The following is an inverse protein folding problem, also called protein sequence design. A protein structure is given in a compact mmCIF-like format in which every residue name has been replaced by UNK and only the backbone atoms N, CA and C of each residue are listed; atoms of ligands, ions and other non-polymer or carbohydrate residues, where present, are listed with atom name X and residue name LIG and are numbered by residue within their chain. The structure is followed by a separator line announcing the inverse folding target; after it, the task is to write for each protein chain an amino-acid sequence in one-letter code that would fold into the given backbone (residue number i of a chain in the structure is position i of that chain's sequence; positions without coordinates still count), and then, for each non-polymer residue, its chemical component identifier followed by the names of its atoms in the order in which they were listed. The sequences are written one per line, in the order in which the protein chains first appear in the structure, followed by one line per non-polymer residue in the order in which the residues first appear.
data_IF_697627513811
#
_entry.id   IF_697627513811
#
_cell.length_a   1.000
_cell.length_b   1.000
_cell.length_c   1.000
_cell.angle_alpha   90.00
_cell.angle_beta   90.00
_cell.angle_gamma   90.00
#
_symmetry.space_group_name_H-M   'P 1'
#
loop_
_entity.id
_entity.type
_entity.pdbx_description
1 polymer ?
#
# COMPACT_ATOMS: atom_id res chain seq x y z
N UNK A 1 -2.28 -6.79 23.13
CA UNK A 1 -2.32 -7.61 21.75
C UNK A 1 -1.08 -8.21 21.28
N UNK A 2 -1.00 -9.54 20.62
CA UNK A 2 0.75 -9.94 20.32
C UNK A 2 1.11 -8.77 19.30
N UNK A 3 2.35 -8.07 19.44
CA UNK A 3 3.04 -7.97 17.97
C UNK A 3 4.37 -8.50 17.27
N UNK A 4 3.88 -8.71 16.59
CA UNK A 4 4.88 -9.13 15.38
C UNK A 4 5.65 -8.34 14.38
N UNK A 5 6.68 -8.49 13.72
CA UNK A 5 7.65 -8.28 13.25
C UNK A 5 8.01 -8.41 11.96
N UNK A 6 8.32 -9.92 11.96
CA UNK A 6 8.93 -11.03 11.18
C UNK A 6 7.70 -11.12 10.22
N UNK A 7 8.02 -11.55 8.95
CA UNK A 7 6.93 -12.22 7.86
C UNK A 7 6.83 -13.62 8.64
N UNK A 8 7.92 -14.27 9.18
CA UNK A 8 7.41 -15.47 9.09
C UNK A 8 7.09 -16.05 10.52
N UNK A 9 6.50 -15.12 11.23
CA UNK A 9 5.92 -14.55 12.54
C UNK A 9 4.53 -14.53 12.29
N UNK A 10 4.44 -14.50 11.26
CA UNK A 10 1.92 -14.45 10.23
C UNK A 10 2.17 -15.66 9.69
N UNK A 11 0.66 -15.98 10.36
CA UNK A 11 0.47 -16.99 8.99
C UNK A 11 0.44 -16.34 7.56
N UNK A 12 0.68 -16.73 6.41
CA UNK A 12 0.74 -15.95 5.31
C UNK A 12 -0.65 -16.16 4.63
N UNK A 13 -1.40 -17.44 4.74
CA UNK A 13 -2.98 -17.31 4.04
C UNK A 13 -3.51 -16.22 4.77
N UNK A 14 -3.71 -15.91 6.37
CA UNK A 14 -4.36 -15.23 7.21
C UNK A 14 -4.07 -13.62 6.82
N UNK A 15 -2.88 -13.45 7.01
CA UNK A 15 -2.23 -12.68 6.08
C UNK A 15 -2.87 -11.44 4.83
N UNK A 16 -3.15 -12.52 4.27
CA UNK A 16 -3.44 -12.06 2.83
C UNK A 16 -5.01 -11.63 2.71
N UNK A 17 -5.73 -13.14 3.69
CA UNK A 17 -7.20 -13.20 3.59
C UNK A 17 -7.17 -11.46 4.81
N UNK A 18 -6.91 -11.45 5.68
CA UNK A 18 -6.83 -10.00 6.09
C UNK A 18 -6.72 -8.73 5.38
N UNK A 19 -5.78 -8.78 4.27
CA UNK A 19 -5.75 -7.53 3.72
C UNK A 19 -6.77 -7.48 2.58
N UNK A 20 -7.05 -8.81 2.18
CA UNK A 20 -7.84 -8.52 0.65
C UNK A 20 -9.80 -8.74 1.07
N UNK A 21 -10.20 -8.72 2.73
CA UNK A 21 -11.14 -8.21 3.44
C UNK A 21 -10.59 -6.69 3.89
N UNK A 22 -10.01 -6.20 3.56
CA UNK A 22 -10.09 -4.79 4.56
C UNK A 22 -10.40 -4.14 3.68
N UNK A 23 -11.17 -2.97 3.97
CA UNK A 23 -12.15 -1.85 2.84
C UNK A 23 -10.56 -0.89 2.34
N UNK A 24 -9.90 -0.67 3.04
CA UNK A 24 -8.64 -0.51 2.41
C UNK A 24 -7.74 -1.00 2.24
N UNK A 25 -7.77 -1.91 2.26
CA UNK A 25 -6.88 -3.09 1.50
C UNK A 25 -6.19 -2.66 0.72
N UNK A 26 -4.52 -3.37 0.32
CA UNK A 26 -3.98 -2.53 -1.06
C UNK A 26 -2.88 -3.83 -1.39
N UNK A 27 -2.71 -4.04 -2.82
CA UNK A 27 -1.87 -4.92 -3.10
C UNK A 27 -0.60 -4.57 -2.52
N UNK A 28 -0.23 -3.30 -1.85
CA UNK A 28 1.26 -3.07 -1.52
C UNK A 28 1.37 -3.42 -0.14
N UNK A 29 -0.20 -3.81 0.85
CA UNK A 29 0.65 -4.49 2.40
C UNK A 29 0.18 -6.01 1.70
N UNK A 30 0.08 -6.51 0.63
CA UNK A 30 0.40 -7.75 0.66
C UNK A 30 1.31 -8.69 1.10
N UNK A 31 1.51 -10.34 1.52
CA UNK A 31 2.63 -11.14 1.49
C UNK A 31 3.53 -11.15 0.32
N UNK A 32 2.57 -10.98 -0.67
CA UNK A 32 3.27 -11.35 -2.19
C UNK A 32 4.27 -9.48 -2.12
N UNK A 33 3.77 -8.54 -1.96
CA UNK A 33 4.68 -7.38 -2.27
C UNK A 33 5.59 -7.46 -1.16
N UNK A 34 5.67 -7.92 0.17
CA UNK A 34 6.70 -8.37 0.72
C UNK A 34 7.98 -8.93 0.60
N UNK A 35 7.46 -9.97 -0.34
CA UNK A 35 8.64 -10.44 -0.76
C UNK A 35 9.00 -9.68 -2.62
N UNK A 36 8.51 -8.83 -3.28
CA UNK A 36 9.41 -8.37 -4.22
C UNK A 36 9.87 -7.44 -3.70
N UNK A 37 9.36 -6.59 -2.27
CA UNK A 37 10.58 -5.55 -1.88
C UNK A 37 11.28 -6.28 -1.32
N UNK A 38 11.47 -7.48 -0.46
CA UNK A 38 12.68 -8.76 -0.10
C UNK A 38 13.87 -8.65 -1.34
N UNK A 39 13.02 -9.32 -2.60
CA UNK A 39 13.91 -9.42 -3.42
C UNK A 39 14.48 -8.08 -4.30
N UNK A 40 14.14 -7.29 -3.77
CA UNK A 40 14.42 -5.58 -4.63
C UNK A 40 15.65 -5.42 -4.18
N UNK A 41 16.64 -4.64 -5.22
CA UNK A 41 17.99 -4.27 -4.55
C UNK A 41 17.61 -2.97 -3.81
N UNK A 42 18.49 -2.74 -2.82
CA UNK A 42 17.84 -1.26 -2.08
C UNK A 42 16.64 -1.66 -0.94
N UNK A 43 16.10 -2.58 -1.33
CA UNK A 43 14.72 -2.06 -0.55
C UNK A 43 15.09 -3.29 0.75
N UNK A 44 14.21 -3.22 1.64
CA UNK A 44 14.39 -3.95 3.05
C UNK A 44 13.21 -3.78 4.02
N UNK A 45 11.85 -4.84 3.39
CA UNK A 45 10.65 -5.03 3.96
C UNK A 45 10.72 -4.58 5.25
N UNK A 46 9.82 -3.99 5.91
CA UNK A 46 9.84 -3.58 7.23
C UNK A 46 8.44 -3.99 7.82
N UNK A 47 7.76 -4.80 8.38
CA UNK A 47 6.76 -5.47 8.69
C UNK A 47 6.21 -5.25 10.34
N UNK A 48 4.75 -4.97 10.51
CA UNK A 48 4.76 -4.35 11.63
C UNK A 48 2.89 -5.65 12.16
N UNK A 49 2.84 -5.88 12.69
CA UNK A 49 1.49 -6.26 13.02
C UNK A 49 1.06 -7.00 14.55
N UNK A 50 -0.21 -6.67 14.69
CA UNK A 50 -0.99 -6.93 15.90
C UNK A 50 -1.98 -8.23 15.95
N UNK A 51 -1.89 -8.42 16.69
CA UNK A 51 -3.10 -9.82 16.68
C UNK A 51 -3.58 -10.37 18.11
N UNK A 52 -4.30 -11.45 18.07
CA UNK A 52 -5.23 -12.31 19.35
C UNK A 52 -3.54 -13.34 18.83
N UNK A 53 -3.60 -13.59 17.74
CA UNK A 53 -2.56 -14.74 17.11
C UNK A 53 -2.03 -14.74 15.75
N UNK A 54 -0.80 -15.40 15.03
CA UNK A 54 -0.69 -15.20 13.51
C UNK A 54 -1.47 -15.23 12.66
N UNK A 55 -2.67 -16.27 12.91
CA UNK A 55 -3.82 -15.94 12.10
C UNK A 55 -4.94 -15.29 12.83
N UNK A 56 -5.31 -14.55 13.55
CA UNK A 56 -5.75 -13.58 14.06
C UNK A 56 -5.32 -11.96 14.12
N UNK A 57 -5.25 -11.09 13.28
CA UNK A 57 -4.67 -10.37 13.13
C UNK A 57 -6.11 -8.82 13.07
N UNK A 58 -5.33 -7.78 14.01
CA UNK A 58 -5.94 -6.49 14.46
C UNK A 58 -5.48 -5.58 13.89
N UNK A 59 -4.24 -5.41 13.42
CA UNK A 59 -3.60 -4.69 12.77
C UNK A 59 -2.58 -5.41 11.84
N UNK A 60 -2.26 -4.27 10.49
CA UNK A 60 -1.10 -4.88 9.61
C UNK A 60 -0.53 -3.36 8.71
N UNK A 61 0.95 -3.35 8.93
CA UNK A 61 1.47 -2.28 8.70
C UNK A 61 2.73 -2.82 7.76
N UNK A 62 3.27 -2.88 6.23
CA UNK A 62 4.03 -3.13 5.69
C UNK A 62 4.27 -2.01 4.71
N UNK A 63 5.42 -1.41 5.54
CA UNK A 63 6.43 -0.33 4.86
C UNK A 63 7.91 -1.09 4.22
N UNK A 64 8.45 -0.22 3.22
CA UNK A 64 9.70 -0.52 2.88
C UNK A 64 10.96 -0.07 3.24
N UNK A 65 12.31 -0.27 3.82
CA UNK A 65 13.04 0.45 3.87
C UNK A 65 14.03 1.09 3.05
N UNK A 66 13.99 1.54 2.33
CA UNK A 66 14.82 2.47 0.40
C UNK A 66 16.17 2.84 0.81
N UNK A 67 17.29 2.55 0.72
CA UNK A 67 18.37 3.14 0.97
C UNK A 67 18.99 3.11 -0.35
N UNK A 68 19.63 4.61 -0.83
CA UNK A 68 20.39 4.61 -1.99
C UNK A 68 22.12 3.29 -2.42
N UNK A 69 21.86 3.15 -3.28
CA UNK A 69 23.25 1.73 -3.22
C UNK A 69 24.15 2.66 -2.88
N UNK A 70 25.42 2.06 -2.34
CA UNK A 70 26.55 2.36 -1.88
C UNK A 70 26.86 2.52 -0.75
N UNK A 71 28.33 3.48 0.55
CA UNK A 71 28.39 3.50 1.68
C UNK A 71 27.61 4.39 2.07
N UNK A 72 27.07 5.24 1.23
CA UNK A 72 26.09 5.96 1.65
C UNK A 72 24.84 6.20 2.27
N UNK A 73 24.51 4.83 1.36
CA UNK A 73 23.26 4.31 1.82
C UNK A 73 22.34 4.62 3.18
N UNK A 74 23.07 4.40 4.46
CA UNK A 74 22.94 4.69 5.72
C UNK A 74 22.06 6.16 5.70
N UNK A 75 22.90 6.98 5.35
CA UNK A 75 22.50 8.72 5.49
C UNK A 75 21.36 9.25 4.61
N UNK A 76 20.93 8.23 4.35
CA UNK A 76 19.44 7.83 2.96
C UNK A 76 18.57 7.51 3.08
N UNK A 77 18.51 6.51 4.24
CA UNK A 77 17.96 5.62 4.59
C UNK A 77 16.12 6.36 4.49
N UNK A 78 15.28 5.86 4.57
CA UNK A 78 13.81 6.45 4.89
C UNK A 78 12.83 5.43 4.14
N UNK A 79 11.46 5.24 5.61
CA UNK A 79 11.10 4.70 5.50
C UNK A 79 9.38 4.50 4.35
N UNK A 80 9.39 3.85 3.53
CA UNK A 80 7.77 4.36 3.04
C UNK A 80 6.72 3.08 3.27
N UNK A 81 5.25 3.64 3.55
CA UNK A 81 4.33 2.61 3.54
C UNK A 81 3.87 3.44 2.69
N UNK A 82 3.25 2.44 1.32
CA UNK A 82 2.19 2.87 0.65
C UNK A 82 0.99 1.83 0.92
N UNK A 83 -0.11 3.19 1.17
CA UNK A 83 -1.19 2.77 1.86
C UNK A 83 -0.48 3.23 3.77
N UNK A 84 -1.88 3.51 4.47
CA UNK A 84 -2.26 3.45 5.55
C UNK A 84 -2.22 2.06 6.51
N UNK A 85 -2.20 2.43 7.93
CA UNK A 85 -2.05 0.96 8.63
C UNK A 85 -3.52 0.52 8.45
N UNK A 86 -3.57 -0.98 8.28
CA UNK A 86 -4.64 -1.38 8.45
C UNK A 86 -5.21 -1.72 9.77
N UNK A 87 -6.56 -1.48 9.96
CA UNK A 87 -6.75 -1.67 11.56
C UNK A 87 -8.29 -2.35 11.14
N UNK A 88 -8.20 -3.49 11.79
CA UNK A 88 -9.72 -4.62 11.78
C UNK A 88 -10.91 -3.70 12.24
N UNK A 89 -11.95 -3.56 11.49
CA UNK A 89 -13.57 -3.17 11.85
C UNK A 89 -13.78 -3.28 13.05
N UNK A 90 -13.51 -4.02 13.61
CA UNK A 90 -14.14 -5.23 14.92
C UNK A 90 -13.18 -4.57 15.67
N UNK A 91 -11.71 -4.03 15.64
CA UNK A 91 -11.21 -3.67 16.58
C UNK A 91 -10.95 -2.36 17.54
N UNK A 92 -10.74 -2.05 18.66
CA UNK A 92 -10.67 -0.71 19.59
C UNK A 92 -9.26 0.18 18.37
N UNK A 93 -9.94 0.76 17.48
CA UNK A 93 -9.05 1.84 16.16
C UNK A 93 -8.12 2.37 17.27
N UNK A 94 -8.09 2.93 18.25
CA UNK A 94 -7.16 3.45 19.06
C UNK A 94 -5.72 3.06 19.75
N UNK A 95 -6.44 2.04 20.35
CA UNK A 95 -5.78 0.53 21.08
C UNK A 95 -4.49 -0.17 20.07
N UNK A 96 -5.52 -0.93 18.70
CA UNK A 96 -4.67 -1.58 17.83
C UNK A 96 -4.12 -0.34 17.09
N UNK A 97 -4.39 0.42 16.31
CA UNK A 97 -2.92 1.69 15.73
C UNK A 97 -2.24 2.15 16.61
N UNK A 98 -2.69 2.34 17.91
CA UNK A 98 -1.10 2.53 18.93
C UNK A 98 0.04 1.48 19.05
N UNK A 99 -0.60 0.41 19.31
CA UNK A 99 0.33 -0.71 19.29
C UNK A 99 0.93 -1.09 18.34
N UNK A 100 0.19 -0.64 17.31
CA UNK A 100 0.53 -1.39 15.65
C UNK A 100 1.86 -0.17 15.27
N UNK A 101 1.65 1.00 15.61
CA UNK A 101 3.14 2.31 15.35
C UNK A 101 4.10 1.71 16.03
N UNK A 102 3.52 1.23 17.06
CA UNK A 102 4.62 0.95 18.41
C UNK A 102 5.44 -0.02 17.94
N UNK A 103 4.91 -1.09 17.43
CA UNK A 103 5.65 -2.15 17.13
C UNK A 103 6.38 -1.60 15.51
N UNK A 104 5.94 -0.88 14.39
CA UNK A 104 6.67 -0.64 13.36
C UNK A 104 7.70 0.43 13.83
N UNK A 105 8.22 1.45 14.77
CA UNK A 105 8.48 2.23 15.20
C UNK A 105 9.90 1.42 16.04
N UNK A 106 9.67 0.56 16.71
CA UNK A 106 10.51 -0.32 17.56
C UNK A 106 11.23 -1.22 16.22
N UNK A 107 10.49 -1.27 15.06
CA UNK A 107 11.58 -2.57 13.95
C UNK A 107 11.94 -1.47 13.31
N UNK A 108 11.67 -0.31 12.81
CA UNK A 108 12.66 0.63 12.42
C UNK A 108 13.71 1.45 13.21
N UNK A 109 13.42 1.33 14.77
CA UNK A 109 14.57 2.01 15.41
C UNK A 109 15.85 2.05 14.86
N UNK A 110 16.06 3.70 14.50
CA UNK A 110 17.83 3.75 14.69
C UNK A 110 18.41 3.58 12.79
N UNK A 111 17.37 3.23 11.95
CA UNK A 111 17.11 2.62 10.38
C UNK A 111 17.02 3.43 9.43
N UNK A 112 15.76 4.04 9.82
CA UNK A 112 15.66 5.69 8.57
C UNK A 112 15.35 6.51 9.62
N UNK A 113 15.43 8.00 9.10
CA UNK A 113 15.52 9.43 8.81
C UNK A 113 14.23 9.82 9.40
N UNK A 114 13.35 9.11 8.57
CA UNK A 114 11.96 9.36 8.51
C UNK A 114 11.08 8.44 7.86
N UNK A 115 9.48 8.56 8.33
CA UNK A 115 8.44 7.43 7.74
C UNK A 115 8.05 8.21 6.98
N UNK A 116 7.38 7.90 6.21
CA UNK A 116 6.17 8.40 5.09
C UNK A 116 5.76 6.92 4.95
N UNK A 117 4.15 7.69 4.98
CA UNK A 117 3.02 7.16 5.20
C UNK A 117 2.29 7.28 3.90
N UNK A 118 1.89 7.15 2.66
CA UNK A 118 1.34 7.60 1.50
C UNK A 118 0.03 6.63 1.07
N UNK A 119 -0.77 7.17 2.24
CA UNK A 119 -2.40 7.27 2.64
C UNK A 119 -3.14 6.99 0.81
N UNK A 120 -3.66 5.89 0.84
CA UNK A 120 -4.03 5.22 -0.72
C UNK A 120 -5.83 5.63 -0.11
N UNK A 121 -6.10 6.04 1.06
CA UNK A 121 -7.65 6.04 0.72
C UNK A 121 -7.92 7.77 2.24
N UNK A 122 -9.34 7.57 2.66
CA UNK A 122 -9.29 8.40 3.61
C UNK A 122 -8.61 7.65 5.13
N UNK A 123 -7.99 8.41 5.67
CA UNK A 123 -7.38 8.13 6.89
C UNK A 123 -7.45 8.89 7.77
N UNK A 124 -8.63 10.19 8.10
CA UNK A 124 -9.22 11.21 8.61
C UNK A 124 -9.16 10.81 10.33
N UNK A 125 -9.63 9.39 9.96
CA UNK A 125 -9.76 8.53 11.60
C UNK A 125 -8.06 8.82 12.75
N UNK A 126 -7.18 8.24 11.52
CA UNK A 126 -5.99 8.35 12.43
C UNK A 126 -5.49 9.46 12.54
N UNK A 127 -5.76 10.51 12.34
CA UNK A 127 -4.97 11.68 12.07
C UNK A 127 -4.50 12.12 13.81
N UNK A 128 -5.01 12.05 14.23
CA UNK A 128 -5.33 12.56 15.68
C UNK A 128 -4.43 11.63 16.20
N UNK A 129 -4.38 10.33 16.47
CA UNK A 129 -3.32 9.72 16.80
C UNK A 129 -1.95 9.46 16.22
N UNK A 130 -2.26 9.35 14.99
CA UNK A 130 -0.92 9.53 14.28
C UNK A 130 0.56 10.90 14.60
N UNK A 131 -0.58 11.99 15.10
CA UNK A 131 -0.29 13.45 15.07
C UNK A 131 0.66 13.30 16.79
N UNK A 132 -0.05 12.28 17.56
CA UNK A 132 0.45 12.20 19.09
C UNK A 132 1.75 11.16 18.86
N UNK A 133 2.03 10.48 17.92
CA UNK A 133 2.98 9.79 17.38
C UNK A 133 4.46 10.54 16.53
N UNK A 134 4.08 11.93 16.44
CA UNK A 134 5.30 13.03 16.35
C UNK A 134 4.94 13.05 14.35
N UNK A 135 3.82 12.24 13.86
CA UNK A 135 3.62 12.57 12.39
C UNK A 135 2.91 13.95 12.11
N UNK A 136 2.96 14.16 10.65
CA UNK A 136 2.41 15.31 10.28
C UNK A 136 1.74 14.90 9.18
N UNK A 137 0.32 15.23 8.82
CA UNK A 137 -0.27 15.44 7.90
C UNK A 137 -0.25 15.88 6.93
N UNK A 138 0.34 15.78 5.27
CA UNK A 138 0.21 16.60 4.02
C UNK A 138 -0.77 16.22 3.33
N UNK A 139 -1.56 17.26 2.75
CA UNK A 139 -2.44 16.97 1.56
C UNK A 139 -2.39 16.64 0.18
N UNK A 140 -2.29 15.51 -0.57
CA UNK A 140 -2.40 15.34 -1.22
C UNK A 140 -3.55 15.06 -2.22
N UNK A 141 -3.31 15.69 -3.29
CA UNK A 141 -4.44 15.68 -4.68
C UNK A 141 -4.50 13.99 -5.29
N UNK A 142 -5.48 13.27 -5.04
CA UNK A 142 -6.02 12.35 -5.80
C UNK A 142 -7.29 11.98 -6.56
N UNK A 143 -7.19 11.79 -7.58
CA UNK A 143 -8.07 11.65 -8.87
C UNK A 143 -8.93 10.01 -8.74
N UNK A 144 -9.68 10.22 -7.68
CA UNK A 144 -10.29 8.61 -7.91
C UNK A 144 -12.18 8.80 -7.97
N UNK A 145 -12.16 8.04 -9.20
CA UNK A 145 -13.27 7.62 -9.79
C UNK A 145 -14.03 6.77 -9.41
N UNK A 146 -15.08 6.80 -8.61
CA UNK A 146 -16.00 5.70 -8.10
C UNK A 146 -16.59 4.79 -9.35
N UNK A 147 -16.25 3.00 -9.12
CA UNK A 147 -16.70 2.20 -10.00
C UNK A 147 -18.02 1.64 -9.59
N UNK A 148 -18.59 1.82 -8.41
CA UNK A 148 -19.79 0.89 -7.51
C UNK A 148 -20.48 1.40 -8.81
N UNK A 149 -21.25 2.26 -10.05
CA UNK A 149 -21.99 2.61 -10.71
C UNK A 149 -21.56 1.74 -11.97
N UNK A 150 -22.89 1.45 -13.11
CA UNK A 150 -22.52 1.07 -13.95
C UNK A 150 -21.17 1.37 -14.86
N UNK A 151 -21.05 0.96 -15.88
CA UNK A 151 -20.02 1.57 -17.03
C UNK A 151 -20.76 2.66 -17.83
N UNK A 152 -21.97 2.37 -18.12
CA UNK A 152 -22.34 3.58 -18.98
C UNK A 152 -22.35 5.25 -18.09
N UNK A 153 -22.60 4.88 -17.18
CA UNK A 153 -22.64 5.83 -15.88
C UNK A 153 -21.73 6.00 -15.66
N UNK A 154 -20.44 5.78 -15.25
CA UNK A 154 -18.86 6.20 -15.11
C UNK A 154 -18.39 6.32 -16.46
N UNK A 155 -18.50 5.71 -17.51
CA UNK A 155 -18.75 6.52 -18.85
C UNK A 155 -19.17 8.32 -19.50
N UNK A 156 -20.60 8.25 -18.95
CA UNK A 156 -21.09 9.34 -18.38
C UNK A 156 -20.61 10.38 -17.63
N UNK A 157 -19.90 10.38 -16.98
CA UNK A 157 -18.72 11.31 -16.08
C UNK A 157 -17.23 11.59 -16.80
N UNK A 158 -17.08 10.51 -17.53
CA UNK A 158 -15.95 11.36 -18.52
C UNK A 158 -16.38 12.83 -19.46
N UNK A 159 -15.61 13.87 -19.34
CA UNK A 159 -15.57 14.65 -20.05
C UNK A 159 -16.03 14.52 -21.58
N UNK A 160 -17.10 15.76 -22.26
CA UNK A 160 -17.49 15.05 -23.70
C UNK A 160 -16.40 14.98 -24.50
N UNK A 161 -14.99 15.60 -24.68
CA UNK A 161 -14.08 15.41 -25.41
C UNK A 161 -13.87 14.25 -25.27
N UNK A 162 -13.25 13.45 -24.13
CA UNK A 162 -12.38 12.31 -23.63
C UNK A 162 -13.33 11.05 -24.29
N UNK A 163 -15.29 11.74 -23.90
CA UNK A 163 -15.85 10.39 -25.18
C UNK A 163 -15.52 10.37 -26.19
N UNK A 164 -15.82 11.17 -27.20
CA UNK A 164 -15.61 12.08 -28.76
C UNK A 164 -14.15 11.12 -28.72
N UNK A 165 -13.15 11.26 -27.97
CA UNK A 165 -11.33 10.10 -28.74
C UNK A 165 -11.81 9.20 -28.48
N UNK A 166 -12.44 8.66 -27.25
CA UNK A 166 -12.45 7.05 -26.98
C UNK A 166 -13.46 6.46 -28.68
N UNK A 167 -14.41 7.11 -29.05
CA UNK A 167 -15.44 7.05 -30.00
C UNK A 167 -14.56 6.51 -31.47
N UNK A 168 -13.68 8.08 -31.63
CA UNK A 168 -13.07 7.91 -32.73
C UNK A 168 -11.53 6.50 -33.06
N UNK A 169 -10.94 6.56 -31.35
CA UNK A 169 -10.20 5.35 -31.63
C UNK A 169 -10.52 3.95 -31.82
N UNK A 170 -11.63 3.90 -31.42
CA UNK A 170 -12.51 2.38 -32.27
C UNK A 170 -12.70 2.31 -33.10
N UNK A 171 -13.80 3.94 -33.53
CA UNK A 171 -13.88 4.00 -35.38
C UNK A 171 -12.59 3.60 -36.20
N UNK A 172 -11.46 3.91 -35.54
CA UNK A 172 -10.41 3.78 -36.16
C UNK A 172 -9.90 2.27 -35.97
N UNK A 173 -10.39 1.63 -35.69
CA UNK A 173 -10.08 0.13 -35.29
C UNK A 173 -8.93 -0.38 -34.25
N UNK A 174 -8.77 0.79 -33.04
CA UNK A 174 -8.41 0.56 -32.06
C UNK A 174 -8.74 -0.88 -31.39
N UNK A 175 -7.55 -2.10 -31.26
CA UNK A 175 -7.87 -3.06 -29.79
C UNK A 175 -6.93 -2.63 -28.87
N UNK A 176 -8.05 -3.49 -27.61
CA UNK A 176 -6.81 -3.61 -26.45
C UNK A 176 -6.70 -5.19 -26.07
N UNK A 177 -5.86 -5.72 -25.83
CA UNK A 177 -5.68 -7.01 -25.28
C UNK A 177 -4.43 -7.22 -23.62
N UNK A 178 -4.96 -8.41 -23.24
CA UNK A 178 -4.12 -8.46 -22.34
C UNK A 178 -2.49 -8.80 -22.30
N UNK A 179 -1.62 -9.13 -22.20
CA UNK A 179 -0.57 -9.35 -21.97
C UNK A 179 -0.68 -10.64 -21.05
N UNK A 180 -0.38 -12.18 -21.73
CA UNK A 180 -0.36 -13.14 -21.49
C UNK A 180 0.94 -13.99 -20.50
N UNK A 181 1.72 -13.44 -21.96
CA UNK A 181 3.16 -14.07 -21.68
C UNK A 181 4.07 -12.80 -21.62
N UNK A 182 5.05 -13.19 -19.86
CA UNK A 182 6.10 -12.30 -19.29
C UNK A 182 7.23 -11.66 -20.49
N UNK A 183 7.32 -12.22 -21.73
CA UNK A 183 8.03 -12.16 -22.48
C UNK A 183 7.57 -10.85 -23.64
N UNK A 184 6.73 -10.58 -23.24
CA UNK A 184 5.64 -9.80 -24.07
C UNK A 184 5.79 -8.28 -23.85
N UNK A 185 6.52 -8.43 -22.03
CA UNK A 185 6.97 -6.87 -21.59
C UNK A 185 7.72 -6.24 -22.10
N UNK A 186 8.77 -6.73 -23.02
CA UNK A 186 10.09 -6.29 -23.66
C UNK A 186 9.73 -5.24 -24.60
N UNK A 187 8.29 -5.54 -25.27
CA UNK A 187 7.40 -4.91 -26.48
C UNK A 187 6.52 -3.53 -25.85
N UNK A 188 6.45 -3.96 -24.67
CA UNK A 188 5.59 -2.30 -24.12
C UNK A 188 6.67 -1.35 -23.26
N UNK A 189 7.74 -1.98 -22.61
CA UNK A 189 8.66 -1.18 -21.62
C UNK A 189 9.32 0.11 -22.31
N UNK A 190 9.44 -0.61 -23.44
CA UNK A 190 10.06 1.12 -24.22
C UNK A 190 9.01 2.03 -24.49
N UNK A 191 7.42 1.92 -24.41
CA UNK A 191 6.55 2.70 -24.02
C UNK A 191 6.44 3.76 -23.21
N UNK A 192 7.36 3.34 -21.74
CA UNK A 192 7.35 4.07 -20.91
C UNK A 192 8.62 4.95 -20.50
#
# INVERSE_FOLDING_TARGET
MNRYTSASELDREAWKCFVENHPQGSVFQRPEMHDLFAATEGFEPVLAAVGEGPDRLRGLLLAVLQREPGWKGPFSARSVAWGAPLVAPDADPGEALAELIAAYEQALAGRALYSEFRNLSDTSAFRGLMAEHGYHYIEHLNYIIPLSSTVEEVYRLLHKKRRKQIRRAREAGLTVRELVEPAEMDKVYPLF
#
